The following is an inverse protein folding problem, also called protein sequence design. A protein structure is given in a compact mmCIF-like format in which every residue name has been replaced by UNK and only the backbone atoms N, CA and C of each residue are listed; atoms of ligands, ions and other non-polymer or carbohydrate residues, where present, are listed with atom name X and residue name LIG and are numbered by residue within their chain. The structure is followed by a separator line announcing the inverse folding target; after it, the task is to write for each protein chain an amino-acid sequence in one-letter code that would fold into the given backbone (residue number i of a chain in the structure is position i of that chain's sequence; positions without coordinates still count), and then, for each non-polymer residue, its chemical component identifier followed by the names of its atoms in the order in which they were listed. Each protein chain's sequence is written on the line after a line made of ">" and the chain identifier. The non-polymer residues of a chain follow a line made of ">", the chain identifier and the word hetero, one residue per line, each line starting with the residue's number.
data_IF_376486357182
#
_entry.id   IF_376486357182
#
_cell.length_a   1.000
_cell.length_b   1.000
_cell.length_c   1.000
_cell.angle_alpha   90.00
_cell.angle_beta   90.00
_cell.angle_gamma   90.00
#
_symmetry.space_group_name_H-M   'P 1'
#
loop_
_entity.id
_entity.type
_entity.pdbx_description
1 polymer ?
#
# COMPACT_ATOMS: atom_id res chain seq x y z
N UNK A 1 25.21 3.36 -18.66
CA UNK A 1 25.12 3.09 -17.24
C UNK A 1 25.35 4.02 -16.18
N UNK A 2 24.22 4.60 -15.88
CA UNK A 2 23.63 5.47 -14.59
C UNK A 2 23.84 4.87 -13.21
N UNK A 3 24.94 5.22 -12.71
CA UNK A 3 25.35 4.87 -11.71
C UNK A 3 23.84 5.53 -10.37
N UNK A 4 23.04 4.63 -10.18
CA UNK A 4 21.71 4.63 -9.35
C UNK A 4 22.95 4.81 -7.81
N UNK A 5 22.58 6.47 -7.59
CA UNK A 5 23.22 6.90 -6.06
C UNK A 5 22.30 6.14 -4.85
N UNK A 6 23.50 5.91 -4.09
CA UNK A 6 22.99 5.14 -2.97
C UNK A 6 22.49 6.36 -2.10
N UNK A 7 21.48 6.05 -1.79
CA UNK A 7 20.35 6.35 -1.36
C UNK A 7 20.41 6.41 0.41
N UNK A 8 20.87 7.63 0.87
CA UNK A 8 20.96 7.56 2.31
C UNK A 8 19.55 7.52 2.81
N UNK A 9 19.18 6.22 3.85
CA UNK A 9 18.18 6.12 4.88
C UNK A 9 17.41 7.39 5.51
N UNK A 10 19.17 8.33 6.08
CA UNK A 10 18.52 9.46 6.98
C UNK A 10 18.22 10.87 6.23
N UNK A 11 18.03 10.82 5.12
CA UNK A 11 17.28 12.01 4.58
C UNK A 11 15.75 11.81 5.35
N UNK A 12 15.47 13.33 6.07
CA UNK A 12 13.91 13.32 6.24
C UNK A 12 13.18 14.07 4.66
N UNK A 13 12.62 13.46 4.32
CA UNK A 13 11.86 13.34 2.52
C UNK A 13 11.11 14.06 3.02
N UNK A 14 10.35 14.62 4.12
CA UNK A 14 9.09 15.98 3.93
C UNK A 14 9.67 17.18 4.10
N UNK A 15 10.89 16.73 5.11
CA UNK A 15 11.61 17.99 5.53
C UNK A 15 11.23 18.88 6.90
N UNK A 16 12.53 19.34 7.43
CA UNK A 16 11.75 19.93 9.01
C UNK A 16 9.96 20.86 8.44
N UNK A 17 9.24 20.49 9.75
CA UNK A 17 8.24 21.10 9.54
C UNK A 17 8.09 22.36 9.89
N UNK A 18 7.77 23.71 9.44
CA UNK A 18 7.89 24.84 10.15
C UNK A 18 6.03 24.85 10.85
N UNK A 19 5.49 25.30 11.92
CA UNK A 19 4.27 25.35 12.39
C UNK A 19 3.82 26.64 11.25
N UNK A 20 4.04 26.67 10.20
CA UNK A 20 2.80 27.41 9.00
C UNK A 20 3.72 27.18 7.43
N UNK A 21 3.46 25.95 7.19
CA UNK A 21 4.15 25.64 5.91
C UNK A 21 3.34 26.47 4.84
N UNK A 22 3.68 26.98 4.25
CA UNK A 22 2.86 27.90 2.90
C UNK A 22 3.04 27.05 1.64
N UNK A 23 1.98 27.95 1.31
CA UNK A 23 1.25 26.65 0.01
C UNK A 23 2.41 26.37 -0.90
N UNK A 24 3.36 27.65 -1.38
CA UNK A 24 4.22 27.15 -2.54
C UNK A 24 5.33 26.48 -1.46
N UNK A 25 5.73 26.30 -0.43
CA UNK A 25 6.16 25.41 -0.04
C UNK A 25 5.34 23.67 0.08
N UNK A 26 4.44 23.57 0.43
CA UNK A 26 3.42 22.46 0.07
C UNK A 26 3.54 22.33 -1.43
N UNK A 27 3.80 22.86 -1.93
CA UNK A 27 3.63 22.39 -3.62
C UNK A 27 4.85 21.44 -3.80
N UNK A 28 6.61 22.66 -3.81
CA UNK A 28 7.98 22.49 -3.78
C UNK A 28 7.91 20.52 -3.11
N UNK A 29 7.30 20.74 -1.77
CA UNK A 29 7.99 19.02 -1.45
C UNK A 29 6.76 17.88 -2.16
N UNK A 30 5.10 18.42 -2.24
CA UNK A 30 4.66 17.47 -3.42
C UNK A 30 5.45 17.06 -4.61
N UNK A 31 5.38 18.07 -5.30
CA UNK A 31 6.50 18.12 -6.21
C UNK A 31 7.45 17.10 -6.25
N UNK A 32 8.96 17.48 -5.40
CA UNK A 32 9.73 16.66 -4.79
C UNK A 32 9.77 15.12 -4.43
N UNK A 33 8.55 14.66 -3.69
CA UNK A 33 8.16 13.89 -3.54
C UNK A 33 7.47 13.20 -4.79
N UNK A 34 6.82 13.72 -5.73
CA UNK A 34 6.12 13.11 -6.90
C UNK A 34 7.71 12.32 -8.02
N UNK A 35 8.32 13.32 -8.08
CA UNK A 35 9.52 12.89 -9.17
C UNK A 35 10.53 12.40 -7.90
N UNK A 36 10.34 11.79 -7.22
CA UNK A 36 11.22 10.63 -6.06
C UNK A 36 10.23 9.29 -6.15
N UNK A 37 9.40 9.59 -6.54
CA UNK A 37 8.81 7.92 -6.24
C UNK A 37 7.65 7.89 -7.22
N UNK A 38 7.06 8.76 -8.28
CA UNK A 38 6.31 8.26 -9.38
C UNK A 38 6.46 9.23 -10.77
N UNK A 39 7.44 9.54 -10.53
CA UNK A 39 8.19 9.27 -11.92
C UNK A 39 8.06 8.58 -13.09
N UNK A 40 8.12 8.79 -14.48
CA UNK A 40 8.03 8.10 -15.38
C UNK A 40 8.91 6.92 -15.40
N UNK A 41 10.45 7.32 -14.98
CA UNK A 41 11.32 6.53 -14.95
C UNK A 41 11.32 5.70 -13.47
N UNK A 42 11.13 6.03 -12.37
CA UNK A 42 10.66 5.00 -11.64
C UNK A 42 10.17 4.53 -11.66
N UNK A 43 8.45 4.32 -12.09
CA UNK A 43 7.09 3.63 -12.43
C UNK A 43 7.91 2.81 -13.30
N UNK A 44 8.81 3.20 -14.43
CA UNK A 44 9.30 2.37 -15.26
C UNK A 44 10.17 1.26 -14.85
N UNK A 45 11.44 1.45 -14.30
CA UNK A 45 12.15 0.64 -13.50
C UNK A 45 11.55 0.03 -12.58
N UNK A 46 10.38 -0.03 -11.94
CA UNK A 46 9.36 -0.58 -10.77
C UNK A 46 8.77 -1.66 -11.78
N UNK A 47 8.30 -1.32 -13.14
CA UNK A 47 7.49 -2.09 -13.79
C UNK A 47 8.66 -3.57 -14.58
N UNK A 48 9.28 -2.67 -15.00
CA UNK A 48 10.41 -3.83 -15.54
C UNK A 48 11.10 -4.79 -14.30
N UNK A 49 11.06 -4.55 -12.97
CA UNK A 49 11.42 -5.04 -11.56
C UNK A 49 10.64 -6.18 -11.50
N UNK A 50 9.30 -6.13 -12.41
CA UNK A 50 8.18 -7.24 -11.09
C UNK A 50 8.37 -8.54 -11.86
N UNK A 51 8.72 -8.82 -12.92
CA UNK A 51 8.93 -10.47 -13.19
C UNK A 51 10.44 -10.83 -12.78
N UNK A 52 10.74 -10.21 -12.11
CA UNK A 52 11.90 -10.33 -11.27
C UNK A 52 11.55 -10.74 -10.09
N UNK A 53 10.78 -9.70 -9.43
CA UNK A 53 9.98 -10.29 -8.28
C UNK A 53 8.94 -11.31 -7.95
N UNK A 54 8.17 -11.63 -8.83
CA UNK A 54 7.37 -12.80 -8.90
C UNK A 54 8.38 -13.72 -9.14
N UNK A 55 9.47 -14.41 -9.15
CA UNK A 55 10.28 -15.24 -9.22
C UNK A 55 11.10 -15.37 -8.38
N UNK A 56 11.82 -14.54 -8.10
CA UNK A 56 12.33 -14.20 -6.66
C UNK A 56 11.92 -13.14 -5.80
N UNK A 57 10.61 -13.28 -5.22
CA UNK A 57 10.89 -11.71 -4.08
C UNK A 57 12.00 -11.81 -2.84
N UNK A 58 11.95 -10.43 -3.00
CA UNK A 58 12.97 -9.79 -2.12
C UNK A 58 11.77 -8.51 -1.34
N UNK A 59 11.94 -9.05 -0.26
CA UNK A 59 11.64 -7.73 0.93
C UNK A 59 12.10 -6.65 0.40
N UNK A 60 11.13 -5.45 0.39
CA UNK A 60 11.27 -4.32 0.61
C UNK A 60 11.41 -3.34 2.02
N UNK A 61 12.87 -2.88 1.80
CA UNK A 61 13.44 -2.20 3.06
C UNK A 61 12.26 -1.29 3.32
N UNK A 62 11.72 -0.78 4.72
CA UNK A 62 10.33 0.13 5.34
C UNK A 62 11.26 1.02 6.20
N UNK A 63 11.26 1.94 5.47
CA UNK A 63 12.01 3.09 6.63
C UNK A 63 11.58 3.36 8.26
N UNK A 64 12.34 3.77 8.92
CA UNK A 64 11.51 4.16 10.32
C UNK A 64 10.99 5.50 10.04
N UNK A 65 9.72 4.94 11.12
CA UNK A 65 8.82 6.45 11.26
C UNK A 65 9.38 7.10 12.53
N UNK A 66 10.07 8.05 12.56
CA UNK A 66 10.20 8.82 13.38
C UNK A 66 8.65 9.12 14.33
N UNK A 67 7.97 8.25 14.81
CA UNK A 67 6.75 8.56 15.51
C UNK A 67 6.49 9.83 16.84
N UNK A 68 7.83 9.86 17.22
CA UNK A 68 8.12 11.20 18.31
C UNK A 68 7.87 12.76 17.77
N UNK A 69 8.14 13.08 16.68
CA UNK A 69 7.87 13.86 15.58
C UNK A 69 6.56 14.25 14.87
N UNK A 70 5.95 13.47 15.08
CA UNK A 70 4.45 13.20 14.59
C UNK A 70 3.68 14.25 15.83
N UNK A 71 3.11 14.83 15.21
CA UNK A 71 1.77 16.00 15.85
C UNK A 71 0.91 16.06 15.15
N UNK A 72 -0.17 16.83 16.08
CA UNK A 72 -1.50 17.14 15.14
C UNK A 72 -1.73 18.60 14.37
N UNK A 73 -0.63 19.30 15.01
CA UNK A 73 -0.03 20.21 14.00
C UNK A 73 0.07 20.81 12.65
N UNK A 74 0.82 19.16 12.17
CA UNK A 74 1.31 19.20 10.84
C UNK A 74 -0.36 18.51 10.30
N UNK A 75 -1.29 18.21 10.47
CA UNK A 75 -2.19 18.67 9.57
C UNK A 75 -2.74 19.78 9.20
N UNK A 76 -2.77 20.10 7.60
CA UNK A 76 -2.93 21.06 7.54
C UNK A 76 -3.92 21.34 6.34
N UNK A 77 -4.74 22.49 6.12
CA UNK A 77 -5.35 22.61 5.18
C UNK A 77 -6.96 21.86 5.14
N UNK A 78 -6.69 20.58 6.14
CA UNK A 78 -8.24 19.75 6.17
C UNK A 78 -8.24 20.09 7.96
N UNK A 79 -9.11 20.07 8.42
CA UNK A 79 -9.78 19.91 9.81
C UNK A 79 -8.99 18.37 10.17
N UNK A 80 -8.74 18.19 11.38
CA UNK A 80 -7.79 17.13 11.96
C UNK A 80 -8.84 16.12 12.10
N UNK A 81 -10.15 16.21 12.68
CA UNK A 81 -11.02 15.29 12.82
C UNK A 81 -11.87 14.52 11.60
N UNK A 82 -11.50 15.53 10.58
CA UNK A 82 -11.80 14.93 8.89
C UNK A 82 -10.75 13.94 8.38
N UNK A 83 -9.31 14.56 8.97
CA UNK A 83 -8.22 13.71 8.52
C UNK A 83 -8.34 12.02 9.55
N UNK A 84 -8.16 12.13 10.30
CA UNK A 84 -8.18 11.06 10.98
C UNK A 84 -9.34 9.93 10.49
N UNK A 85 -10.86 10.72 9.87
CA UNK A 85 -11.65 9.91 9.50
C UNK A 85 -11.27 9.34 7.79
N UNK A 86 -10.70 9.92 7.65
CA UNK A 86 -10.07 9.50 6.25
C UNK A 86 -8.50 8.12 6.80
N UNK A 87 -8.04 8.25 7.62
CA UNK A 87 -7.10 7.08 8.29
C UNK A 87 -7.96 6.38 8.74
N UNK A 88 -9.68 6.48 9.42
CA UNK A 88 -10.20 5.33 10.07
C UNK A 88 -10.76 4.55 8.70
N UNK A 89 -11.40 5.17 7.52
CA UNK A 89 -11.54 4.46 6.25
C UNK A 89 -10.32 3.64 5.97
N UNK A 90 -8.89 4.40 5.41
CA UNK A 90 -8.01 3.61 5.26
C UNK A 90 -7.71 2.50 5.82
N UNK A 91 -7.61 2.65 7.02
CA UNK A 91 -7.33 0.92 8.17
C UNK A 91 -8.50 0.24 7.81
N UNK A 92 -9.84 0.61 7.69
CA UNK A 92 -11.07 -0.39 7.57
C UNK A 92 -10.93 -1.20 6.06
N UNK A 93 -10.07 -0.11 5.11
CA UNK A 93 -9.77 -1.17 4.03
C UNK A 93 -8.94 -1.84 3.65
N UNK A 94 -7.84 -1.15 4.33
CA UNK A 94 -6.59 -2.58 4.87
C UNK A 94 -6.48 -3.02 6.16
N UNK A 95 -6.99 -3.12 6.90
CA UNK A 95 -7.60 -5.02 7.94
C UNK A 95 -7.77 -5.73 7.09
N UNK A 96 -8.39 -6.37 6.07
CA UNK A 96 -8.98 -7.65 5.83
C UNK A 96 -7.88 -7.70 4.65
N UNK A 97 -6.78 -7.39 4.38
CA UNK A 97 -5.67 -7.53 3.45
C UNK A 97 -5.72 -9.16 2.80
N UNK A 98 -5.81 -10.00 4.09
CA UNK A 98 -4.93 -11.57 3.72
C UNK A 98 -6.48 -11.80 2.65
N UNK A 99 -7.68 -11.21 3.09
CA UNK A 99 -8.85 -11.74 2.10
C UNK A 99 -8.67 -11.35 0.78
N UNK A 100 -7.94 -9.89 0.51
CA UNK A 100 -7.66 -9.89 -0.71
C UNK A 100 -6.81 -10.36 -1.47
N UNK A 101 -5.72 -10.82 -0.41
CA UNK A 101 -4.69 -11.48 -1.70
C UNK A 101 -4.79 -12.56 -2.15
N UNK A 102 -6.13 -13.38 -1.00
CA UNK A 102 -6.54 -14.88 -1.22
C UNK A 102 -7.31 -14.59 -2.61
N UNK A 103 -8.15 -13.58 -2.47
CA UNK A 103 -8.63 -13.68 -3.59
C UNK A 103 -7.89 -13.79 -4.76
N UNK A 104 -7.10 -12.43 -4.95
CA UNK A 104 -6.38 -11.81 -5.97
C UNK A 104 -5.69 -13.47 -6.39
N UNK A 105 -5.09 -14.43 -5.33
CA UNK A 105 -4.14 -15.64 -6.09
C UNK A 105 -5.19 -16.31 -6.57
N UNK A 106 -6.67 -16.74 -6.15
CA UNK A 106 -7.45 -17.13 -6.97
C UNK A 106 -7.31 -16.89 -8.49
N UNK A 107 -8.05 -15.74 -8.64
CA UNK A 107 -8.07 -15.42 -9.96
C UNK A 107 -6.79 -15.40 -10.89
N UNK A 108 -5.75 -15.40 -10.12
CA UNK A 108 -4.40 -15.19 -10.95
C UNK A 108 -3.79 -16.37 -11.33
N UNK A 109 -4.35 -17.02 -10.18
CA UNK A 109 -3.52 -19.03 -10.17
C UNK A 109 -3.36 -19.76 -11.48
N UNK A 110 -4.30 -19.68 -12.28
CA UNK A 110 -4.40 -20.32 -14.01
C UNK A 110 -3.84 -19.44 -14.51
N UNK A 111 -3.28 -18.22 -14.90
CA UNK A 111 -2.46 -17.67 -16.07
C UNK A 111 -1.14 -16.90 -15.27
N UNK A 112 -0.95 -16.52 -14.30
CA UNK A 112 0.30 -15.83 -13.64
C UNK A 112 0.59 -16.74 -12.38
N UNK A 113 0.73 -17.75 -12.12
CA UNK A 113 1.23 -18.65 -10.95
C UNK A 113 2.11 -17.76 -10.22
N UNK A 114 3.17 -17.77 -10.82
CA UNK A 114 4.12 -17.02 -10.28
C UNK A 114 3.47 -15.64 -9.40
N UNK A 115 2.48 -14.96 -9.97
CA UNK A 115 2.21 -13.70 -9.60
C UNK A 115 0.86 -14.16 -8.42
N UNK A 116 0.41 -15.15 -8.86
CA UNK A 116 -0.83 -15.71 -7.82
C UNK A 116 0.25 -15.80 -6.35
N UNK A 117 1.46 -16.89 -6.64
CA UNK A 117 2.12 -17.19 -5.81
C UNK A 117 2.79 -15.90 -4.78
N UNK A 118 3.56 -14.54 -5.52
CA UNK A 118 3.84 -13.20 -5.33
C UNK A 118 2.90 -12.89 -4.14
N UNK A 119 1.74 -12.44 -4.18
CA UNK A 119 0.41 -12.01 -4.45
C UNK A 119 -0.19 -12.56 -3.15
N UNK A 120 -0.55 -13.88 -2.87
CA UNK A 120 -0.98 -14.57 -2.08
C UNK A 120 -0.58 -15.68 -1.46
N UNK A 121 0.72 -16.23 -1.88
CA UNK A 121 1.82 -16.81 -1.40
C UNK A 121 0.69 -18.66 -1.89
N UNK A 122 1.80 -19.69 -1.12
CA UNK A 122 1.52 -20.81 -1.09
C UNK A 122 0.21 -21.86 -0.67
N UNK A 123 -0.19 -22.72 -1.16
CA UNK A 123 -1.62 -22.76 -0.49
C UNK A 123 -1.62 -24.86 -0.24
N UNK A 124 -1.49 -25.38 0.38
CA UNK A 124 -1.80 -26.77 0.30
C UNK A 124 -2.95 -27.33 -0.83
N UNK A 125 -3.15 -28.56 -0.38
CA UNK A 125 -4.37 -29.40 -1.63
C UNK A 125 -5.30 -29.01 -0.98
N UNK A 126 -5.79 -28.84 0.29
CA UNK A 126 -7.03 -28.42 0.85
C UNK A 126 -7.15 -27.28 0.63
N UNK A 127 -6.20 -26.23 -0.34
CA UNK A 127 -6.52 -24.62 -0.28
C UNK A 127 -6.12 -23.90 1.01
N UNK A 128 -5.60 -24.54 2.32
CA UNK A 128 -5.19 -23.79 3.42
C UNK A 128 -3.49 -23.19 2.67
N UNK A 129 -3.44 -21.94 3.85
CA UNK A 129 -2.42 -21.11 2.92
C UNK A 129 -1.48 -21.74 3.92
N UNK A 130 0.13 -22.03 3.44
CA UNK A 130 1.19 -22.81 3.99
C UNK A 130 1.75 -21.56 3.98
N UNK A 131 2.28 -20.50 3.29
CA UNK A 131 3.12 -19.32 3.41
C UNK A 131 2.48 -18.18 2.61
N UNK A 132 2.41 -17.09 3.35
CA UNK A 132 1.67 -15.78 2.73
C UNK A 132 2.79 -15.16 1.28
N UNK A 133 2.09 -14.95 0.76
CA UNK A 133 3.07 -14.22 -0.47
C UNK A 133 4.04 -12.81 -0.24
N UNK A 134 4.76 -12.88 -0.80
CA UNK A 134 5.93 -11.20 -0.10
C UNK A 134 4.80 -10.15 -0.47
N UNK A 135 3.76 -9.69 -1.25
CA UNK A 135 3.17 -8.49 -1.69
C UNK A 135 2.29 -8.64 0.05
N UNK A 136 1.38 -9.95 0.19
CA UNK A 136 0.63 -9.68 1.53
C UNK A 136 1.55 -9.71 2.95
N UNK A 137 2.88 -9.75 3.08
CA UNK A 137 3.63 -9.59 3.99
C UNK A 137 3.80 -8.09 4.29
N UNK A 138 4.25 -7.60 2.86
CA UNK A 138 4.43 -5.96 2.90
C UNK A 138 3.37 -5.47 3.33
N UNK A 139 2.23 -5.58 2.60
CA UNK A 139 0.91 -4.64 2.63
C UNK A 139 0.32 -5.00 4.55
N UNK A 140 0.51 -5.88 5.11
CA UNK A 140 0.22 -6.10 6.58
C UNK A 140 0.74 -5.21 7.32
N UNK A 141 2.01 -4.21 6.65
CA UNK A 141 2.31 -3.60 7.49
C UNK A 141 1.83 -1.98 7.80
N UNK A 142 1.05 -1.97 6.75
CA UNK A 142 0.25 -0.58 6.61
C UNK A 142 -0.92 -0.78 7.75
N UNK A 143 -1.64 -1.35 8.13
CA UNK A 143 -2.87 -1.30 9.29
C UNK A 143 -2.28 -1.10 10.66
N UNK A 144 -1.12 -1.42 11.19
CA UNK A 144 -0.67 -1.24 12.53
C UNK A 144 0.35 0.11 12.32
N UNK A 145 1.27 0.54 11.29
CA UNK A 145 1.58 1.81 10.78
C UNK A 145 0.02 3.31 10.94
N UNK A 146 -1.15 2.40 9.97
CA UNK A 146 -1.77 3.59 10.31
C UNK A 146 -2.63 3.61 11.31
N UNK A 147 -2.90 2.76 12.08
CA UNK A 147 -3.18 2.91 13.75
C UNK A 147 -2.82 3.55 15.01
N UNK A 148 -0.86 3.27 14.55
CA UNK A 148 -0.15 4.29 15.00
C UNK A 148 -0.09 5.62 15.26
N UNK A 149 -0.89 6.11 13.67
CA UNK A 149 -0.63 7.24 13.33
C UNK A 149 -1.99 7.81 13.92
N UNK A 150 -3.04 6.94 13.42
CA UNK A 150 -4.33 7.71 14.37
C UNK A 150 -4.40 8.05 15.75
N UNK A 151 -3.82 7.04 16.47
CA UNK A 151 -3.83 7.63 17.60
C UNK A 151 -2.54 8.15 17.72
N UNK A 152 -1.71 8.88 17.21
CA UNK A 152 -0.93 9.63 17.62
C UNK A 152 -1.40 11.26 17.60
N UNK A 153 -2.15 11.16 16.24
CA UNK A 153 -2.93 12.64 15.81
C UNK A 153 -4.47 12.80 16.69
N UNK A 154 -4.93 11.98 16.84
CA UNK A 154 -6.93 11.88 17.75
C UNK A 154 -6.32 11.82 19.36
N UNK A 155 -4.76 11.19 19.78
CA UNK A 155 -5.17 10.94 21.16
C UNK A 155 -5.47 9.62 21.36
N UNK A 156 -6.44 9.17 20.88
CA UNK A 156 -7.06 7.73 21.26
C UNK A 156 -7.22 6.66 20.08
N UNK A 157 -7.09 5.22 20.52
CA UNK A 157 -7.40 4.34 19.42
C UNK A 157 -8.22 4.08 18.43
N UNK A 158 -8.25 3.84 17.11
CA UNK A 158 -9.32 3.72 16.61
C UNK A 158 -10.29 2.64 16.67
N UNK A 159 -11.61 2.83 16.42
CA UNK A 159 -12.48 1.73 16.72
C UNK A 159 -12.64 1.35 14.99
N UNK A 160 -11.58 0.29 14.50
CA UNK A 160 -11.67 -0.09 13.13
C UNK A 160 -13.43 -1.31 12.77
N UNK A 161 -13.96 -0.94 11.32
CA UNK A 161 -14.64 -1.74 11.23
C UNK A 161 -14.54 -2.28 9.99
N UNK A 162 -13.57 -3.26 9.98
CA UNK A 162 -13.10 -3.85 8.42
C UNK A 162 -14.20 -3.62 7.26
N UNK A 163 -13.77 -3.56 6.19
CA UNK A 163 -14.43 -3.69 5.39
C UNK A 163 -14.83 -5.44 4.72
N UNK A 164 -15.17 -6.40 4.30
CA UNK A 164 -15.38 -7.63 4.35
C UNK A 164 -14.70 -7.57 2.71
N UNK A 165 -13.88 -8.49 2.58
CA UNK A 165 -12.71 -8.60 1.43
C UNK A 165 -13.77 -9.88 0.73
N UNK A 166 -14.23 -9.18 -0.54
CA UNK A 166 -15.23 -10.20 -2.11
C UNK A 166 -14.42 -11.45 -2.15
N UNK A 167 -14.98 -12.28 -1.44
CA UNK A 167 -14.12 -13.55 -1.99
C UNK A 167 -14.21 -14.18 -3.56
N UNK A 168 -12.96 -15.06 -3.80
CA UNK A 168 -13.34 -15.63 -5.16
C UNK A 168 -14.93 -15.63 -5.65
N UNK A 169 -14.74 -15.74 -7.10
CA UNK A 169 -16.37 -15.89 -7.08
C UNK A 169 -15.95 -16.73 -8.74
N UNK A 170 -16.22 -17.67 -9.11
CA UNK A 170 -15.77 -18.28 -10.58
C UNK A 170 -17.18 -18.29 -11.30
N UNK A 171 -17.32 -18.08 -11.98
CA UNK A 171 -18.30 -17.76 -13.59
C UNK A 171 -18.46 -18.93 -14.61
N UNK A 172 -17.11 -19.51 -14.30
CA UNK A 172 -17.10 -21.05 -15.37
C UNK A 172 -16.20 -20.41 -16.61
N UNK A 173 -15.69 -19.30 -16.69
CA UNK A 173 -14.94 -18.67 -17.94
C UNK A 173 -13.75 -17.64 -16.76
N UNK A 174 -12.90 -18.49 -16.48
CA UNK A 174 -11.45 -17.81 -16.07
C UNK A 174 -10.65 -16.62 -16.29
N UNK A 175 -11.57 -16.40 -17.80
CA UNK A 175 -10.39 -15.12 -18.28
C UNK A 175 -11.76 -13.76 -17.94
N UNK A 176 -12.27 -13.93 -18.03
CA UNK A 176 -13.92 -13.09 -17.52
C UNK A 176 -13.56 -12.76 -16.35
N UNK A 177 -13.60 -13.73 -15.47
CA UNK A 177 -12.78 -13.62 -13.83
C UNK A 177 -12.05 -12.54 -13.57
N UNK A 178 -10.83 -13.16 -14.34
CA UNK A 178 -9.68 -12.05 -13.39
C UNK A 178 -9.72 -10.51 -14.40
N UNK A 179 -10.55 -10.66 -16.01
CA UNK A 179 -10.49 -9.14 -16.11
C UNK A 179 -11.47 -8.61 -14.74
N UNK A 180 -12.90 -8.98 -14.55
CA UNK A 180 -13.39 -8.48 -13.74
C UNK A 180 -12.82 -8.13 -12.14
N UNK A 181 -11.96 -8.62 -12.18
CA UNK A 181 -11.29 -9.08 -10.40
C UNK A 181 -10.03 -7.55 -10.96
N UNK A 182 -9.63 -7.59 -12.25
CA UNK A 182 -8.60 -6.49 -12.10
C UNK A 182 -8.75 -5.36 -12.35
N UNK A 183 -10.41 -4.93 -13.14
CA UNK A 183 -11.41 -3.62 -13.03
C UNK A 183 -11.68 -3.10 -11.51
N UNK A 184 -12.24 -4.72 -10.93
CA UNK A 184 -12.38 -4.18 -9.48
C UNK A 184 -11.49 -3.37 -8.89
N UNK A 185 -10.48 -4.01 -8.84
CA UNK A 185 -8.77 -3.62 -8.31
C UNK A 185 -8.46 -2.48 -8.62
N UNK A 186 -8.57 -2.22 -9.93
CA UNK A 186 -8.38 -0.46 -10.82
C UNK A 186 -9.21 0.34 -9.73
N UNK A 187 -10.86 0.26 -9.95
CA UNK A 187 -11.84 0.88 -9.21
C UNK A 187 -11.14 0.99 -7.98
N UNK A 188 -11.02 0.05 -7.18
CA UNK A 188 -11.08 0.14 -5.42
C UNK A 188 -9.48 1.52 -5.20
N UNK A 189 -8.31 0.82 -6.07
CA UNK A 189 -7.32 1.72 -5.81
C UNK A 189 -7.45 3.57 -6.54
N UNK A 190 -8.56 3.66 -7.61
CA UNK A 190 -8.58 4.90 -7.69
C UNK A 190 -9.49 5.32 -6.79
N UNK A 191 -10.47 4.83 -6.27
CA UNK A 191 -11.65 5.48 -5.31
C UNK A 191 -10.86 5.42 -4.06
N UNK A 192 -9.37 4.85 -3.65
CA UNK A 192 -9.01 5.40 -2.31
C UNK A 192 -7.98 6.67 -2.86
N UNK A 193 -7.92 7.19 -3.68
CA UNK A 193 -6.91 7.84 -4.00
C UNK A 193 -7.91 9.25 -4.46
N UNK A 194 -8.87 9.19 -4.75
CA UNK A 194 -10.27 10.52 -5.22
C UNK A 194 -11.25 10.33 -4.34
#
# INVERSE_FOLDING_TARGET
>A
MVLAASISSDEDLAGAWPPQLGLEQARRRVKALTQRYVSVEVLGDRLADLPHQFRHPQPRRWNPVNWADISPDQVSGIPLDTFCAILLGTINTEAPIRGYTQASRQYLEQFYPQMAQFVGGTVDRDGQVIAPGLWEREEKRHTPALITLYKKLAGEAPVPVPHRARPYTPSGNPRTDLYRHGLHRLATEYGAAC
#
